data_IF_939571622683
#
_entry.id   IF_939571622683
#
_cell.length_a   1.000
_cell.length_b   1.000
_cell.length_c   1.000
_cell.angle_alpha   90.00
_cell.angle_beta   90.00
_cell.angle_gamma   90.00
#
_symmetry.space_group_name_H-M   'P 1'
#
loop_
_entity.id
_entity.type
_entity.pdbx_description
1 polymer ?
#
# COMPACT_ATOMS: atom_id res chain seq x y z
N UNK A 1 27.06 -9.67 -13.40
CA UNK A 1 26.12 -10.42 -13.41
C UNK A 1 24.56 -9.68 -13.97
N UNK A 2 23.89 -9.97 -14.67
CA UNK A 2 22.47 -9.42 -15.24
C UNK A 2 22.03 -10.07 -14.42
N UNK A 3 21.15 -9.52 -13.61
CA UNK A 3 20.13 -9.96 -12.70
C UNK A 3 18.89 -9.97 -13.82
N UNK A 4 18.24 -11.13 -13.54
CA UNK A 4 16.40 -10.97 -14.06
C UNK A 4 16.07 -9.70 -13.71
N UNK A 5 15.86 -9.21 -12.53
CA UNK A 5 15.21 -8.16 -12.43
C UNK A 5 15.50 -6.97 -12.96
N UNK A 6 16.93 -6.81 -13.42
CA UNK A 6 17.08 -5.65 -14.02
C UNK A 6 17.04 -5.61 -15.66
N UNK A 7 16.81 -7.16 -16.33
CA UNK A 7 15.89 -7.09 -17.40
C UNK A 7 14.51 -6.48 -17.51
N UNK A 8 14.07 -7.38 -16.78
CA UNK A 8 12.50 -7.12 -16.73
C UNK A 8 12.01 -5.67 -16.51
N UNK A 9 12.38 -4.75 -15.63
CA UNK A 9 12.60 -2.95 -15.12
C UNK A 9 13.36 -2.39 -16.55
N UNK A 10 14.31 -2.96 -17.14
CA UNK A 10 14.87 -2.08 -18.39
C UNK A 10 13.70 -2.07 -19.17
N UNK A 11 13.08 -3.48 -19.37
CA UNK A 11 11.61 -3.54 -20.23
C UNK A 11 10.16 -2.74 -19.65
N UNK A 12 10.19 -2.25 -18.49
CA UNK A 12 9.08 -1.85 -17.97
C UNK A 12 9.55 -0.53 -18.29
N UNK A 13 10.70 0.01 -18.09
CA UNK A 13 10.60 1.71 -17.95
C UNK A 13 10.51 2.17 -19.39
N UNK A 14 10.61 1.01 -20.52
CA UNK A 14 10.38 1.92 -21.77
C UNK A 14 8.82 1.82 -22.17
N UNK A 15 8.15 1.38 -21.41
CA UNK A 15 6.66 0.38 -21.51
C UNK A 15 5.88 1.55 -20.70
N UNK A 16 7.05 1.99 -19.48
CA UNK A 16 5.76 2.68 -18.71
C UNK A 16 5.13 4.62 -19.02
N UNK A 17 6.19 5.08 -20.01
CA UNK A 17 5.46 6.53 -20.55
C UNK A 17 4.29 5.77 -21.86
N UNK A 18 4.26 4.71 -22.21
CA UNK A 18 3.57 4.31 -23.41
C UNK A 18 2.01 3.93 -22.30
N UNK A 19 2.51 3.51 -21.50
CA UNK A 19 1.12 2.84 -20.56
C UNK A 19 0.28 4.46 -19.89
N UNK A 20 1.05 5.31 -19.52
CA UNK A 20 0.78 6.97 -19.39
C UNK A 20 -0.11 7.42 -20.58
N UNK A 21 0.84 7.49 -21.41
CA UNK A 21 -0.22 8.39 -23.24
C UNK A 21 -0.55 7.56 -23.57
N UNK A 22 -1.29 6.66 -23.94
CA UNK A 22 -1.97 5.52 -24.85
C UNK A 22 -3.54 5.25 -23.61
N UNK A 23 -2.74 5.49 -22.61
CA UNK A 23 -4.53 4.66 -21.63
C UNK A 23 -4.59 3.53 -21.80
N UNK A 24 -3.12 2.36 -21.77
CA UNK A 24 -3.40 1.02 -22.19
C UNK A 24 -3.42 0.10 -21.09
N UNK A 25 -3.66 1.00 -20.21
CA UNK A 25 -4.41 -0.16 -18.82
C UNK A 25 -6.07 -0.28 -19.45
N UNK A 26 -6.43 0.50 -19.75
CA UNK A 26 -7.75 0.35 -20.19
C UNK A 26 -8.07 -0.49 -20.80
N UNK A 27 -7.42 -1.89 -21.33
CA UNK A 27 -7.28 -2.97 -22.51
C UNK A 27 -7.03 -3.77 -20.90
N UNK A 28 -8.12 -4.45 -20.57
CA UNK A 28 -8.47 -5.44 -19.73
C UNK A 28 -7.48 -6.59 -19.80
N UNK A 29 -6.80 -6.80 -20.74
CA UNK A 29 -5.90 -8.05 -21.02
C UNK A 29 -4.55 -7.33 -20.92
N UNK A 30 -4.09 -6.14 -21.77
CA UNK A 30 -3.04 -5.64 -21.06
C UNK A 30 -2.85 -5.05 -19.53
N UNK A 31 -3.73 -4.71 -18.43
CA UNK A 31 -3.81 -4.42 -17.46
C UNK A 31 -3.26 -5.39 -16.27
N UNK A 32 -4.20 -6.87 -16.53
CA UNK A 32 -3.63 -7.78 -15.80
C UNK A 32 -2.47 -8.00 -16.18
N UNK A 33 -2.26 -8.53 -17.30
CA UNK A 33 -0.77 -8.52 -17.87
C UNK A 33 0.09 -8.03 -17.11
N UNK A 34 -0.04 -5.96 -16.75
CA UNK A 34 0.63 -5.32 -16.18
C UNK A 34 0.81 -5.51 -14.83
N UNK A 35 0.14 -5.23 -14.72
CA UNK A 35 -0.11 -5.60 -12.90
C UNK A 35 0.44 -7.12 -12.49
N UNK A 36 0.10 -8.21 -12.89
CA UNK A 36 1.04 -9.49 -12.57
C UNK A 36 2.80 -9.71 -13.16
N UNK A 37 2.92 -8.58 -14.01
CA UNK A 37 4.40 -8.42 -14.22
C UNK A 37 4.89 -7.80 -12.78
N UNK A 38 4.30 -6.92 -12.71
CA UNK A 38 4.59 -5.51 -11.70
C UNK A 38 4.73 -6.54 -9.84
N UNK A 39 3.70 -7.08 -9.50
CA UNK A 39 3.85 -7.37 -8.14
C UNK A 39 4.33 -8.71 -8.16
N UNK A 40 4.88 -9.68 -9.31
CA UNK A 40 5.78 -10.24 -9.01
C UNK A 40 7.43 -10.13 -9.57
N UNK A 41 7.39 -9.20 -9.73
CA UNK A 41 8.77 -8.08 -9.84
C UNK A 41 9.03 -7.79 -8.55
N UNK A 42 7.75 -7.03 -7.62
CA UNK A 42 8.34 -6.77 -6.62
C UNK A 42 8.36 -7.74 -5.36
N UNK A 43 7.82 -8.71 -5.73
CA UNK A 43 7.90 -9.60 -4.80
C UNK A 43 9.14 -10.50 -4.84
N UNK A 44 9.64 -10.63 -5.65
CA UNK A 44 11.13 -11.04 -5.92
C UNK A 44 12.45 -10.16 -6.02
N UNK A 45 11.94 -9.39 -6.66
CA UNK A 45 13.13 -7.73 -6.44
C UNK A 45 12.71 -6.78 -6.54
N UNK A 46 11.64 -6.29 -5.16
CA UNK A 46 11.28 -4.76 -5.01
C UNK A 46 13.05 -4.05 -4.66
N UNK A 47 13.84 -4.83 -4.35
CA UNK A 47 15.62 -3.40 -4.50
C UNK A 47 15.74 -2.99 -5.92
N UNK A 48 14.89 -3.47 -7.38
CA UNK A 48 15.54 -2.97 -8.41
C UNK A 48 14.27 -1.73 -9.10
N UNK A 49 13.07 -1.86 -8.12
CA UNK A 49 12.05 -0.58 -8.22
C UNK A 49 13.01 0.73 -7.84
N UNK A 50 13.85 0.83 -6.52
CA UNK A 50 14.08 2.01 -5.80
C UNK A 50 15.24 2.38 -6.42
N UNK A 51 16.42 0.85 -7.08
CA UNK A 51 17.52 1.28 -7.50
C UNK A 51 17.35 2.11 -9.29
N UNK A 52 16.60 1.36 -9.73
CA UNK A 52 16.49 1.70 -11.23
C UNK A 52 15.97 2.67 -11.97
N UNK A 53 14.65 3.11 -11.19
CA UNK A 53 14.00 3.98 -11.86
C UNK A 53 14.47 5.24 -11.45
N UNK A 54 13.70 6.29 -12.02
CA UNK A 54 14.28 7.68 -12.06
C UNK A 54 13.23 8.19 -11.57
N UNK A 55 13.42 9.07 -10.63
CA UNK A 55 11.92 9.96 -10.01
C UNK A 55 10.75 10.25 -11.04
N UNK A 56 10.83 10.41 -12.18
CA UNK A 56 9.78 10.36 -13.20
C UNK A 56 9.20 8.93 -13.54
N UNK A 57 9.79 8.13 -13.75
CA UNK A 57 9.62 6.74 -14.04
C UNK A 57 8.98 6.29 -12.41
N UNK A 58 9.32 6.33 -11.20
CA UNK A 58 9.16 6.10 -10.23
C UNK A 58 7.46 6.51 -9.78
N UNK A 59 7.44 7.98 -10.14
CA UNK A 59 5.88 8.58 -10.02
C UNK A 59 5.25 8.06 -10.91
N UNK A 60 5.36 7.47 -12.36
CA UNK A 60 4.83 7.33 -12.89
C UNK A 60 4.10 5.99 -12.37
N UNK A 61 5.21 4.72 -12.06
CA UNK A 61 4.86 4.05 -11.41
C UNK A 61 3.64 3.69 -10.68
N UNK A 62 4.29 4.65 -9.39
CA UNK A 62 3.39 4.75 -8.39
C UNK A 62 1.57 5.24 -8.50
N UNK A 63 1.74 5.62 -9.86
CA UNK A 63 0.19 6.53 -10.53
C UNK A 63 -0.15 5.34 -10.84
N UNK A 64 0.16 4.05 -11.75
CA UNK A 64 -0.22 3.30 -12.11
C UNK A 64 -0.68 2.09 -11.14
N UNK A 65 -0.05 1.92 -9.34
CA UNK A 65 -0.62 1.24 -8.50
C UNK A 65 -1.99 1.84 -8.02
N UNK A 66 -2.45 3.63 -8.07
CA UNK A 66 -2.91 3.93 -7.52
C UNK A 66 -4.59 4.10 -8.37
N UNK A 67 -3.96 3.99 -9.80
CA UNK A 67 -5.04 3.46 -10.83
C UNK A 67 -5.83 1.93 -10.57
N UNK A 68 -4.68 1.10 -10.48
CA UNK A 68 -5.17 0.06 -10.05
C UNK A 68 -5.68 -0.59 -9.09
N UNK A 69 -5.58 0.32 -7.41
CA UNK A 69 -6.56 0.60 -6.91
C UNK A 69 -8.11 0.99 -7.29
N UNK A 70 -8.10 2.16 -7.93
CA UNK A 70 -9.05 2.50 -8.25
C UNK A 70 -10.09 2.00 -9.23
N UNK A 71 -9.39 0.64 -9.65
CA UNK A 71 -9.84 -0.47 -10.74
C UNK A 71 -11.03 -0.95 -10.45
N UNK A 72 -11.71 -1.41 -9.15
CA UNK A 72 -12.84 -2.02 -8.42
C UNK A 72 -12.46 -3.64 -8.86
N UNK A 73 -11.65 -3.86 -9.93
CA UNK A 73 -11.26 -5.48 -10.32
C UNK A 73 -10.49 -6.50 -8.90
N UNK A 74 -10.80 -6.84 -8.05
CA UNK A 74 -10.66 -7.32 -7.16
C UNK A 74 -9.17 -8.16 -7.20
N UNK A 75 -8.72 -8.67 -8.37
CA UNK A 75 -7.20 -9.60 -8.99
C UNK A 75 -6.77 -8.30 -8.87
N UNK A 76 -6.83 -7.24 -9.67
CA UNK A 76 -5.56 -6.67 -9.78
C UNK A 76 -5.88 -5.28 -8.39
N UNK A 77 -6.76 -5.28 -7.70
CA UNK A 77 -6.41 -4.91 -6.26
C UNK A 77 -5.69 -5.31 -5.21
N UNK A 78 -6.05 -6.56 -5.09
CA UNK A 78 -4.75 -7.64 -4.56
C UNK A 78 -3.25 -7.18 -4.82
N UNK A 79 -3.15 -7.73 -5.93
CA UNK A 79 -1.96 -7.45 -7.11
C UNK A 79 -1.23 -6.02 -6.32
N UNK A 80 -2.02 -5.07 -6.26
CA UNK A 80 -1.49 -3.54 -6.70
C UNK A 80 -1.15 -3.86 -4.82
N UNK A 81 -2.64 -4.20 -3.76
CA UNK A 81 -1.62 -4.21 -2.74
C UNK A 81 -0.37 -4.92 -1.86
N UNK A 82 -0.48 -5.98 -2.65
CA UNK A 82 0.51 -6.80 -2.81
C UNK A 82 2.01 -6.34 -2.98
N UNK A 83 1.93 -5.49 -4.05
CA UNK A 83 3.26 -4.72 -4.68
C UNK A 83 3.10 -3.91 -3.51
N UNK A 84 2.56 -2.99 -3.07
CA UNK A 84 2.73 -1.77 -2.05
C UNK A 84 3.44 -2.59 -0.35
N UNK A 85 2.77 -3.79 0.00
CA UNK A 85 2.82 -4.61 0.89
C UNK A 85 4.70 -4.79 0.45
N UNK A 86 5.40 -5.53 -0.80
CA UNK A 86 6.39 -5.96 -0.59
C UNK A 86 7.49 -4.96 -0.77
N UNK A 87 7.29 -3.43 -1.37
CA UNK A 87 7.85 -2.37 -1.49
C UNK A 87 8.16 -1.88 0.39
N UNK A 88 7.05 -1.60 0.59
CA UNK A 88 7.21 -1.50 2.14
C UNK A 88 8.40 -2.24 2.83
N UNK A 89 7.72 -3.50 2.76
CA UNK A 89 8.70 -4.43 3.39
C UNK A 89 10.44 -4.67 3.10
N UNK A 90 10.24 -4.29 1.72
CA UNK A 90 12.16 -3.91 1.49
C UNK A 90 12.37 -2.94 2.16
N UNK A 91 11.61 -1.55 2.75
CA UNK A 91 12.11 -0.36 3.03
C UNK A 91 12.26 -0.82 4.51
N UNK A 92 11.26 -1.44 5.06
CA UNK A 92 12.08 -1.96 6.73
C UNK A 92 12.77 -2.73 6.78
N UNK A 93 13.21 -3.28 6.00
CA UNK A 93 14.75 -4.26 5.58
C UNK A 93 16.00 -2.90 6.01
N UNK A 94 15.65 -2.39 4.40
CA UNK A 94 16.92 -1.02 4.53
C UNK A 94 16.63 -0.54 5.57
N UNK A 95 15.67 0.33 6.17
CA UNK A 95 15.49 1.23 7.36
C UNK A 95 16.13 0.33 8.35
N UNK A 96 16.06 -0.57 9.27
CA UNK A 96 17.28 -1.73 9.90
C UNK A 96 18.88 -2.40 9.74
N UNK A 97 18.78 -1.69 8.27
CA UNK A 97 20.27 -1.48 8.07
C UNK A 97 21.10 -0.16 7.62
N UNK A 98 20.05 1.32 8.61
CA UNK A 98 20.48 2.44 8.31
C UNK A 98 20.54 2.26 6.99
N UNK A 99 20.17 1.83 6.02
CA UNK A 99 20.32 2.14 4.51
C UNK A 99 19.03 3.19 4.01
N UNK A 100 19.21 4.52 3.79
CA UNK A 100 18.46 5.36 3.39
C UNK A 100 17.85 5.37 1.69
N UNK A 101 16.86 5.87 1.27
CA UNK A 101 16.47 5.63 -0.26
C UNK A 101 15.08 7.05 -0.28
N UNK A 102 15.34 7.59 -0.46
CA UNK A 102 14.67 8.72 -0.98
C UNK A 102 13.12 9.02 -1.52
N UNK A 103 12.95 7.61 -2.44
CA UNK A 103 11.76 7.60 -2.99
C UNK A 103 11.13 6.34 -2.04
N UNK A 104 11.63 5.82 -0.80
CA UNK A 104 10.62 4.98 0.21
C UNK A 104 9.70 6.41 0.41
N UNK A 105 9.76 7.12 0.73
CA UNK A 105 9.24 8.30 1.40
C UNK A 105 7.41 8.47 0.36
N UNK A 106 7.58 7.95 -0.61
CA UNK A 106 6.25 8.28 -1.04
C UNK A 106 5.46 7.26 -1.15
N UNK A 107 5.83 5.90 -0.43
CA UNK A 107 5.10 5.05 0.13
C UNK A 107 4.32 5.38 1.02
N UNK A 108 4.01 6.48 2.13
CA UNK A 108 3.59 6.87 2.79
C UNK A 108 2.04 7.61 2.58
N UNK A 109 2.41 7.58 1.37
CA UNK A 109 1.02 8.34 0.52
C UNK A 109 -0.02 7.54 0.77
N UNK A 110 0.42 5.83 0.24
CA UNK A 110 -0.63 5.04 0.57
C UNK A 110 -1.11 4.85 1.78
N UNK A 111 -0.57 5.10 2.83
CA UNK A 111 -1.31 4.74 4.10
C UNK A 111 -2.41 5.81 4.12
N UNK A 112 -2.56 6.77 3.62
CA UNK A 112 -2.76 7.50 4.18
C UNK A 112 -4.62 7.57 3.49
N UNK A 113 -4.36 7.33 1.57
CA UNK A 113 -5.11 6.74 0.60
C UNK A 113 -5.89 5.68 0.99
N UNK A 114 -5.29 4.45 1.51
CA UNK A 114 -6.06 3.40 2.56
C UNK A 114 -6.75 3.38 3.35
N UNK A 115 -6.21 4.62 4.53
CA UNK A 115 -7.16 4.42 5.65
C UNK A 115 -8.57 5.52 5.26
N UNK A 116 -8.32 6.33 4.41
CA UNK A 116 -9.40 7.32 3.74
C UNK A 116 -10.09 6.49 3.22
N UNK A 117 -9.69 5.66 1.77
CA UNK A 117 -11.00 4.60 1.21
C UNK A 117 -11.65 3.91 2.34
N UNK A 118 -10.85 3.56 3.06
CA UNK A 118 -11.69 2.29 3.99
C UNK A 118 -12.92 3.06 4.86
N UNK A 119 -12.77 4.59 5.19
CA UNK A 119 -13.70 5.29 5.81
C UNK A 119 -14.76 5.63 5.05
N UNK A 120 -14.51 6.37 3.57
CA UNK A 120 -15.18 6.35 2.46
C UNK A 120 -15.90 4.89 1.92
N UNK A 121 -15.63 3.88 1.71
CA UNK A 121 -16.21 2.76 0.98
C UNK A 121 -16.93 1.57 1.62
N UNK A 122 -16.01 1.54 2.99
CA UNK A 122 -16.89 0.52 3.99
C UNK A 122 -17.58 -1.23 3.39
N UNK A 123 -17.39 -1.02 2.08
CA UNK A 123 -18.04 -2.00 2.08
C UNK A 123 -17.44 -3.39 0.58
N UNK A 124 -16.39 -2.82 0.03
CA UNK A 124 -15.80 -3.15 -0.76
C UNK A 124 -14.66 -4.33 -0.73
N UNK A 125 -14.26 -4.35 0.58
CA UNK A 125 -12.85 -4.94 1.16
C UNK A 125 -13.09 -6.19 1.73
N UNK A 126 -14.03 -6.92 1.96
CA UNK A 126 -14.37 -7.72 2.38
C UNK A 126 -13.36 -9.14 1.92
N UNK A 127 -13.12 -9.08 0.97
CA UNK A 127 -12.72 -10.11 -0.04
C UNK A 127 -10.85 -10.20 0.07
N UNK A 128 -10.26 -8.66 0.11
CA UNK A 128 -9.55 -8.45 0.04
C UNK A 128 -8.48 -8.14 1.69
N UNK A 129 -9.74 -8.17 2.64
CA UNK A 129 -9.62 -7.53 4.40
C UNK A 129 -8.17 -8.12 4.71
N UNK A 130 -7.60 -9.35 4.33
CA UNK A 130 -6.58 -10.01 4.60
C UNK A 130 -5.09 -9.08 3.85
N UNK A 131 -5.12 -9.14 2.73
CA UNK A 131 -4.47 -8.55 1.82
C UNK A 131 -4.08 -6.54 2.58
N UNK A 132 -5.11 -6.47 2.50
CA UNK A 132 -5.55 -4.64 2.93
C UNK A 132 -4.86 -4.35 4.39
N UNK A 133 -5.31 -5.58 4.76
CA UNK A 133 -5.01 -5.19 6.42
C UNK A 133 -3.61 -5.32 6.76
N UNK A 134 -2.65 -6.57 6.19
CA UNK A 134 -1.22 -6.56 5.48
C UNK A 134 -0.82 -5.47 5.37
N UNK A 135 -0.61 -4.84 3.96
CA UNK A 135 -0.55 -4.19 3.89
C UNK A 135 -0.23 -2.56 4.45
N UNK A 136 -1.56 -2.22 5.06
CA UNK A 136 -1.42 -1.24 6.33
C UNK A 136 -0.51 -1.80 7.50
N UNK A 137 -0.76 -2.54 7.65
CA UNK A 137 0.00 -3.08 8.78
C UNK A 137 2.09 -2.60 8.27
N UNK A 138 1.97 -2.99 7.48
CA UNK A 138 3.69 -2.92 6.73
C UNK A 138 3.60 -1.35 6.69
N UNK A 139 3.01 -0.61 6.51
CA UNK A 139 3.10 0.70 5.86
C UNK A 139 3.38 1.50 7.39
N UNK A 140 2.41 1.05 8.13
CA UNK A 140 2.52 1.67 9.72
C UNK A 140 3.95 1.29 10.30
N UNK A 141 4.19 0.02 10.20
CA UNK A 141 5.65 -0.43 10.47
C UNK A 141 6.82 0.86 9.83
N UNK A 142 6.52 0.82 8.82
CA UNK A 142 7.71 1.63 7.90
C UNK A 142 7.52 3.41 7.99
N UNK A 143 6.29 3.54 8.55
CA UNK A 143 6.32 5.41 8.55
C UNK A 143 4.75 5.47 9.40
N UNK A 144 5.54 5.39 11.15
CA UNK A 144 4.36 5.32 12.19
C UNK A 144 4.54 6.85 12.33
N UNK A 145 4.82 8.06 12.43
CA UNK A 145 4.71 9.19 12.35
C UNK A 145 3.90 9.65 11.57
N UNK A 146 3.79 9.01 10.30
CA UNK A 146 2.53 9.32 8.91
C UNK A 146 0.85 8.77 9.67
N UNK A 147 1.31 7.69 10.10
CA UNK A 147 -0.22 7.01 10.59
C UNK A 147 -0.56 7.23 11.61
N UNK A 148 -0.15 8.36 13.02
CA UNK A 148 -0.50 9.03 13.58
C UNK A 148 -1.13 10.07 12.87
N UNK A 149 -0.42 11.01 12.29
CA UNK A 149 -0.80 11.91 11.77
C UNK A 149 -2.01 11.61 11.12
N UNK A 150 -2.11 11.27 10.73
CA UNK A 150 -3.91 10.76 9.89
C UNK A 150 -4.63 10.68 10.79
N UNK A 151 -3.90 9.55 11.25
CA UNK A 151 -5.68 9.39 12.55
C UNK A 151 -5.78 10.88 13.38
N UNK A 152 -4.94 11.62 13.69
CA UNK A 152 -5.01 12.90 13.93
C UNK A 152 -6.01 14.03 13.08
N UNK A 153 -5.77 13.76 12.19
CA UNK A 153 -6.75 14.62 11.08
C UNK A 153 -8.13 14.16 11.24
N UNK A 154 -7.92 12.70 10.80
CA UNK A 154 -9.34 11.57 11.06
C UNK A 154 -10.22 11.83 12.27
N UNK A 155 -9.70 12.72 13.53
CA UNK A 155 -10.51 12.86 14.68
C UNK A 155 -11.54 13.82 14.35
N UNK A 156 -10.97 14.89 13.75
CA UNK A 156 -11.47 15.93 13.65
C UNK A 156 -12.67 15.71 13.17
N UNK A 157 -13.12 14.64 12.22
CA UNK A 157 -14.51 14.77 11.65
C UNK A 157 -15.49 14.48 12.44
N UNK A 158 -15.41 13.39 13.55
CA UNK A 158 -16.67 13.36 14.05
C UNK A 158 -15.96 12.48 15.51
N UNK A 159 -17.01 13.17 16.71
CA UNK A 159 -16.57 12.84 17.81
C UNK A 159 -16.64 11.19 18.29
N UNK A 160 -17.27 10.13 17.92
CA UNK A 160 -17.56 9.00 18.09
C UNK A 160 -16.62 8.48 17.21
N UNK A 161 -15.97 8.64 15.87
CA UNK A 161 -14.58 8.27 15.40
C UNK A 161 -13.53 8.37 16.60
N UNK A 162 -13.20 9.34 17.39
CA UNK A 162 -12.21 9.75 17.94
C UNK A 162 -11.85 8.65 18.93
N UNK A 163 -12.79 8.14 19.69
CA UNK A 163 -12.94 6.86 20.70
C UNK A 163 -12.59 5.91 19.79
N UNK A 164 -13.22 5.03 18.84
CA UNK A 164 -12.38 4.45 17.84
C UNK A 164 -11.36 4.72 17.61
N UNK A 165 -10.45 5.74 16.75
CA UNK A 165 -9.35 6.02 16.63
C UNK A 165 -8.41 5.46 17.60
N UNK A 166 -8.77 6.12 18.88
CA UNK A 166 -7.95 6.00 20.16
C UNK A 166 -7.84 4.86 20.74
N UNK A 167 -8.79 3.80 20.61
CA UNK A 167 -8.66 2.44 20.92
C UNK A 167 -7.53 1.64 20.12
N UNK A 168 -7.69 2.23 18.34
CA UNK A 168 -6.52 1.20 17.63
C UNK A 168 -5.37 2.22 17.27
N UNK A 169 -5.09 2.95 17.88
CA UNK A 169 -3.79 4.17 18.09
C UNK A 169 -3.06 3.46 19.33
N UNK A 170 -3.84 2.97 20.46
CA UNK A 170 -3.35 2.17 21.80
C UNK A 170 -3.20 0.72 21.61
N UNK A 171 -3.68 0.13 20.91
CA UNK A 171 -3.75 -1.20 20.26
C UNK A 171 -2.32 -1.60 19.63
N UNK A 172 -1.75 -0.74 18.74
CA UNK A 172 -0.99 -0.29 17.90
C UNK A 172 0.30 -0.28 18.48
N UNK A 173 0.15 0.90 19.57
CA UNK A 173 1.47 1.19 19.90
C UNK A 173 2.46 2.34 19.09
N UNK A 174 2.90 2.85 19.61
CA UNK A 174 3.81 4.10 19.46
C UNK A 174 5.08 3.96 18.61
N UNK A 175 5.07 2.57 18.87
CA UNK A 175 6.40 2.23 17.53
C UNK A 175 6.46 0.59 16.77
N UNK A 176 5.42 0.22 16.23
CA UNK A 176 5.40 -0.96 15.99
C UNK A 176 6.64 -1.87 15.16
N UNK A 177 6.71 -2.59 15.65
CA UNK A 177 7.93 -3.19 14.85
C UNK A 177 7.23 -4.61 13.95
N UNK A 178 7.59 -4.78 12.65
CA UNK A 178 6.80 -5.40 11.87
C UNK A 178 7.47 -7.13 12.12
N UNK A 179 6.44 -8.03 12.60
CA UNK A 179 6.54 -9.62 12.76
C UNK A 179 5.45 -10.09 12.49
N UNK A 180 5.24 -11.25 12.21
CA UNK A 180 4.32 -12.17 11.77
C UNK A 180 3.09 -12.42 12.76
N UNK A 181 3.57 -12.18 14.38
CA UNK A 181 2.56 -12.86 15.46
C UNK A 181 1.90 -11.30 15.43
N UNK A 182 2.52 -9.91 15.30
CA UNK A 182 1.72 -8.55 15.25
C UNK A 182 1.01 -8.44 14.37
N UNK A 183 1.52 -8.72 12.77
CA UNK A 183 0.70 -8.44 11.91
C UNK A 183 -0.60 -9.26 12.35
N UNK A 184 -1.07 -10.64 12.22
CA UNK A 184 -1.92 -11.55 12.95
C UNK A 184 -2.87 -10.61 13.52
N UNK A 185 -2.27 -9.84 15.00
CA UNK A 185 -2.66 -9.41 15.91
C UNK A 185 -3.27 -8.01 15.54
N UNK A 186 -2.85 -7.56 15.10
CA UNK A 186 -3.24 -5.96 13.86
C UNK A 186 -4.59 -6.62 13.26
N UNK A 187 -4.67 -7.73 12.37
CA UNK A 187 -5.52 -7.85 11.21
C UNK A 187 -7.02 -8.12 12.26
N UNK A 188 -6.53 -8.70 13.09
CA UNK A 188 -8.01 -9.32 14.22
C UNK A 188 -8.22 -7.47 14.66
N UNK A 189 -7.79 -6.82 14.92
CA UNK A 189 -7.63 -5.47 15.81
C UNK A 189 -8.29 -4.59 14.81
N UNK A 190 -8.36 -4.03 13.83
CA UNK A 190 -8.05 -3.66 12.14
C UNK A 190 -10.06 -4.22 11.81
N UNK A 191 -9.91 -5.00 12.01
CA UNK A 191 -11.48 -5.71 11.52
C UNK A 191 -12.02 -4.93 12.70
N UNK A 192 -11.91 -5.49 13.72
CA UNK A 192 -13.00 -4.54 15.17
C UNK A 192 -13.07 -2.76 14.46
N UNK A 193 -12.05 -2.69 14.19
CA UNK A 193 -11.70 -1.25 13.78
C UNK A 193 -12.98 -0.86 12.77
N UNK A 194 -12.64 -1.53 11.52
CA UNK A 194 -13.50 -1.05 10.37
C UNK A 194 -15.16 -1.52 10.63
N UNK A 195 -15.50 -2.83 11.39
CA UNK A 195 -16.53 -3.21 11.87
C UNK A 195 -17.15 -1.78 13.09
N UNK A 196 -16.32 -1.34 13.89
CA UNK A 196 -17.01 -0.33 14.35
C UNK A 196 -17.46 1.48 13.32
N UNK A 197 -16.21 1.72 12.56
CA UNK A 197 -16.79 2.25 11.73
C UNK A 197 -17.88 2.18 11.05
N UNK A 198 -17.86 0.75 10.32
CA UNK A 198 -18.97 0.76 9.46
C UNK A 198 -20.29 1.12 10.09
N UNK A 199 -20.77 0.69 11.49
CA UNK A 199 -22.01 1.20 12.79
C UNK A 199 -21.91 2.32 12.67
N UNK A 200 -21.18 3.62 12.76
CA UNK A 200 -20.92 4.58 12.84
C UNK A 200 -21.28 5.59 11.87
N UNK A 201 -21.20 5.48 10.43
CA UNK A 201 -21.18 5.47 8.94
C UNK A 201 -22.21 5.32 8.23
N UNK A 202 -22.74 4.42 8.89
CA UNK A 202 -24.14 3.92 8.56
C UNK A 202 -25.45 4.08 9.39
N UNK A 203 -25.56 5.25 10.12
CA UNK A 203 -26.43 6.36 11.05
C UNK A 203 -26.46 7.48 10.53
#
# INVERSE_FOLDING_TARGET
EVNVGDVVLYGLTICLPLIQSDNLLKIPSISLCYYKLVSTLCEQHSECIFRLLNPDQYSIFLSTIKLGLDNYDNEICKMCLETIQNLTLYTIKQQKLNQTNEKTKYLEHFLDYLLQEIVITTTTLSDLFDTLSGTIYTLICAYPNQFYYTLGQMKQYDEHLSMIIDKLANDIGQKPDYNRKAKLSFTVKFESFVTNLRRIMKK
#
